data_IF_833409032705
#
_entry.id   IF_833409032705
#
_cell.length_a   1.000
_cell.length_b   1.000
_cell.length_c   1.000
_cell.angle_alpha   90.00
_cell.angle_beta   90.00
_cell.angle_gamma   90.00
#
_symmetry.space_group_name_H-M   'P 1'
#
loop_
_entity.id
_entity.type
_entity.pdbx_description
1 polymer ?
#
# COMPACT_ATOMS: atom_id res chain seq x y z
N UNK A 1 -12.90 8.46 8.54
CA UNK A 1 -12.08 9.17 7.31
C UNK A 1 -12.43 8.39 5.88
N UNK A 2 -12.78 8.60 4.96
CA UNK A 2 -13.30 7.89 3.66
C UNK A 2 -11.77 7.78 3.55
N UNK A 3 -11.89 6.38 3.04
CA UNK A 3 -10.33 5.52 2.06
C UNK A 3 -9.71 6.43 1.16
N UNK A 4 -10.33 6.69 0.05
CA UNK A 4 -10.05 8.00 -0.33
C UNK A 4 -9.36 9.15 -0.20
N UNK A 5 -9.47 9.58 0.65
CA UNK A 5 -8.94 10.44 1.67
C UNK A 5 -7.50 10.24 2.16
N UNK A 6 -7.29 9.07 2.69
CA UNK A 6 -6.13 8.46 2.94
C UNK A 6 -5.33 8.36 2.02
N UNK A 7 -5.77 7.74 0.42
CA UNK A 7 -4.96 7.87 -0.46
C UNK A 7 -4.66 8.98 -0.87
N UNK A 8 -5.72 9.81 -0.92
CA UNK A 8 -5.07 11.22 -1.27
C UNK A 8 -3.74 12.02 -0.22
N UNK A 9 -4.53 12.00 0.90
CA UNK A 9 -2.84 12.01 1.45
C UNK A 9 -1.56 11.13 1.42
N UNK A 10 -1.53 9.87 1.15
CA UNK A 10 -0.56 9.21 0.85
C UNK A 10 -0.43 9.66 -0.52
N UNK A 11 -0.43 9.98 -1.70
CA UNK A 11 0.04 10.69 -2.98
C UNK A 11 0.52 11.90 -2.75
N UNK A 12 -0.06 12.46 -2.21
CA UNK A 12 0.09 14.23 -1.57
C UNK A 12 1.63 14.31 -0.47
N UNK A 13 1.73 13.40 0.41
CA UNK A 13 3.14 12.87 1.26
C UNK A 13 4.09 12.38 0.43
N UNK A 14 4.02 11.53 -0.39
CA UNK A 14 4.79 11.12 -1.68
C UNK A 14 5.28 11.73 -2.58
N UNK A 15 4.48 12.82 -3.04
CA UNK A 15 5.25 13.63 -3.81
C UNK A 15 6.22 14.86 -3.55
N UNK A 16 5.96 14.91 -2.02
CA UNK A 16 6.90 15.60 -1.24
C UNK A 16 8.44 15.36 -1.26
N UNK A 17 8.73 14.11 -1.56
CA UNK A 17 9.91 13.30 -1.83
C UNK A 17 10.46 13.68 -2.98
N UNK A 18 11.50 14.94 -2.80
CA UNK A 18 12.22 15.13 -4.29
C UNK A 18 13.38 13.54 -4.80
N UNK A 19 13.25 13.17 -3.99
CA UNK A 19 14.48 12.11 -3.92
C UNK A 19 13.48 10.75 -5.50
N UNK A 20 12.42 10.50 -5.08
CA UNK A 20 11.61 9.57 -5.73
C UNK A 20 11.56 10.78 -7.17
N UNK A 21 12.06 9.88 -8.74
CA UNK A 21 12.39 10.27 -9.61
C UNK A 21 11.06 9.78 -10.59
N UNK A 22 10.32 8.94 -10.08
CA UNK A 22 9.19 8.39 -11.07
C UNK A 22 8.24 7.25 -9.49
N UNK A 23 7.21 7.70 -9.91
CA UNK A 23 6.16 7.23 -9.28
C UNK A 23 5.00 6.65 -9.62
N UNK A 24 4.28 5.18 -9.48
CA UNK A 24 3.07 4.82 -10.33
C UNK A 24 2.28 4.70 -9.10
N UNK A 25 1.53 5.02 -9.07
CA UNK A 25 -0.11 4.90 -8.06
C UNK A 25 -1.25 4.26 -8.25
N UNK A 26 -1.24 2.85 -7.67
CA UNK A 26 -2.63 2.28 -8.38
C UNK A 26 -3.55 2.22 -7.09
N UNK A 27 -4.72 2.65 -6.97
CA UNK A 27 -5.63 2.85 -6.03
C UNK A 27 -7.18 2.01 -6.24
N UNK A 28 -7.21 1.03 -5.61
CA UNK A 28 -8.56 0.41 -5.10
C UNK A 28 -9.20 0.62 -4.53
N UNK A 29 -10.65 1.03 -3.94
CA UNK A 29 -11.53 1.44 -3.38
C UNK A 29 -12.88 0.22 -3.25
N UNK A 30 -12.60 -0.58 -2.42
CA UNK A 30 -14.04 -1.72 -1.90
C UNK A 30 -15.03 -1.19 -1.73
N UNK A 31 -14.79 -0.73 -0.56
CA UNK A 31 -15.40 0.36 0.79
C UNK A 31 -15.26 1.24 0.49
N UNK A 32 -16.33 2.34 1.28
CA UNK A 32 -15.82 3.88 1.99
C UNK A 32 -14.79 3.64 2.38
N UNK A 33 -14.66 3.50 3.39
CA UNK A 33 -13.08 2.55 4.44
C UNK A 33 -12.48 1.66 3.69
N UNK A 34 -12.37 0.82 2.81
CA UNK A 34 -11.23 -0.05 2.80
C UNK A 34 -11.41 0.15 1.62
N UNK A 35 -9.71 -0.44 0.98
CA UNK A 35 -9.31 -0.28 -0.24
C UNK A 35 -7.96 -1.02 -0.51
N UNK A 36 -7.25 -1.05 -1.59
CA UNK A 36 -6.44 -1.66 -2.10
C UNK A 36 -5.33 -0.18 -2.22
N UNK A 37 -3.69 0.07 -2.21
CA UNK A 37 -3.06 0.69 -2.48
C UNK A 37 -1.56 0.08 -3.15
N UNK A 38 -1.51 0.21 -4.45
CA UNK A 38 -0.25 -0.34 -4.72
C UNK A 38 0.53 0.98 -5.14
N UNK A 39 1.79 1.18 -4.94
CA UNK A 39 2.86 1.81 -5.70
C UNK A 39 4.08 0.96 -6.00
N UNK A 40 4.79 1.85 -6.89
CA UNK A 40 5.89 1.76 -7.75
C UNK A 40 6.69 3.16 -7.67
N UNK A 41 7.67 3.02 -6.96
CA UNK A 41 8.35 4.57 -6.96
C UNK A 41 10.42 4.28 -7.47
N UNK A 42 10.70 4.59 -8.52
CA UNK A 42 11.98 5.05 -8.84
C UNK A 42 12.68 6.31 -8.08
N UNK A 43 13.88 5.67 -7.53
CA UNK A 43 15.18 6.99 -6.46
C UNK A 43 16.01 7.38 -7.28
N UNK A 44 16.43 8.76 -7.35
CA UNK A 44 17.74 8.99 -7.92
C UNK A 44 19.12 8.16 -8.23
N UNK A 45 19.13 7.39 -7.17
CA UNK A 45 20.41 6.54 -6.97
C UNK A 45 19.58 4.71 -8.01
N UNK A 46 19.04 4.31 -8.28
CA UNK A 46 18.49 3.44 -9.25
C UNK A 46 17.83 2.46 -8.43
N UNK A 47 17.69 2.90 -7.43
CA UNK A 47 16.82 1.99 -6.84
C UNK A 47 15.32 2.06 -6.70
N UNK A 48 14.38 0.80 -6.40
CA UNK A 48 13.17 0.51 -6.64
C UNK A 48 12.19 0.71 -5.27
N UNK A 49 11.42 1.71 -4.74
CA UNK A 49 10.57 0.20 -4.05
C UNK A 49 8.45 0.25 -4.50
N UNK A 50 8.85 -0.84 -4.15
CA UNK A 50 7.18 -1.61 -4.97
C UNK A 50 6.51 -2.02 -3.39
N UNK A 51 5.60 -1.10 -3.54
CA UNK A 51 4.20 -1.09 -2.30
C UNK A 51 3.37 -1.84 -2.59
N UNK A 52 2.92 -2.76 -1.43
CA UNK A 52 1.21 -3.24 -1.68
C UNK A 52 0.76 -3.17 -0.08
N UNK A 53 -0.65 -2.75 -0.09
CA UNK A 53 -1.30 -2.49 1.05
C UNK A 53 -2.80 -2.82 1.06
N UNK A 54 -3.42 -3.61 1.89
CA UNK A 54 -4.62 -3.52 2.08
C UNK A 54 -5.12 -2.66 3.38
N UNK A 55 -5.74 -1.64 2.88
CA UNK A 55 -5.47 -0.60 4.48
C UNK A 55 -7.55 -0.76 4.64
N UNK A 56 -7.81 -0.35 5.90
CA UNK A 56 -9.08 -0.06 6.58
C UNK A 56 -8.79 1.25 7.05
N UNK A 57 -9.59 2.18 7.05
CA UNK A 57 -9.90 3.32 7.68
C UNK A 57 -11.30 3.04 8.94
N UNK A 58 -11.80 2.47 8.70
CA UNK A 58 -13.12 2.00 9.72
C UNK A 58 -13.25 2.87 11.30
N UNK A 59 -11.81 2.12 11.63
CA UNK A 59 -11.95 2.79 13.24
C UNK A 59 -10.81 3.77 13.56
N UNK A 60 -11.43 5.12 12.52
CA UNK A 60 -10.64 6.60 12.50
C UNK A 60 -9.35 6.33 12.48
N UNK A 61 -8.46 5.45 12.46
CA UNK A 61 -7.68 5.30 12.20
C UNK A 61 -6.72 4.64 10.81
N UNK A 62 -5.92 4.35 10.07
CA UNK A 62 -5.39 3.63 8.96
C UNK A 62 -4.78 2.29 9.19
N UNK A 63 -5.58 0.88 9.26
CA UNK A 63 -4.98 -0.05 9.85
C UNK A 63 -4.98 -1.02 8.53
N UNK A 64 -3.58 -1.63 8.55
CA UNK A 64 -3.09 -2.53 7.67
C UNK A 64 -3.33 -3.88 7.80
N UNK A 65 -4.62 -4.20 6.96
CA UNK A 65 -4.66 -5.91 7.08
C UNK A 65 -3.65 -7.09 6.36
N UNK A 66 -3.20 -6.40 5.53
CA UNK A 66 -2.01 -7.39 4.84
C UNK A 66 -1.18 -6.08 4.13
N UNK A 67 0.31 -6.19 4.07
CA UNK A 67 0.92 -5.24 3.36
C UNK A 67 2.69 -5.94 2.82
N UNK A 68 2.81 -5.28 1.61
CA UNK A 68 4.21 -5.93 1.06
C UNK A 68 4.70 -5.14 0.33
N UNK A 69 6.05 -5.03 0.85
CA UNK A 69 7.20 -3.85 0.24
C UNK A 69 8.29 -4.56 0.17
N UNK A 70 8.61 -4.25 -1.57
CA UNK A 70 9.83 -4.66 -1.88
C UNK A 70 11.06 -3.59 -2.62
N UNK A 71 12.24 -3.86 -1.67
CA UNK A 71 13.07 -3.05 -2.05
C UNK A 71 14.34 -3.02 -3.21
N UNK A 72 14.34 -2.91 -4.18
CA UNK A 72 15.35 -3.24 -4.98
C UNK A 72 16.63 -2.37 -5.18
N UNK A 73 17.75 -2.89 -5.97
CA UNK A 73 18.84 -1.67 -6.39
C UNK A 73 19.46 -2.21 -7.62
N UNK A 74 19.40 -1.84 -8.53
CA UNK A 74 19.64 -2.06 -10.34
C UNK A 74 19.27 -4.02 -10.30
N UNK A 75 18.15 -4.18 -9.96
CA UNK A 75 17.29 -4.89 -10.35
C UNK A 75 17.43 -5.48 -9.20
N UNK A 76 18.28 -5.85 -8.60
CA UNK A 76 18.92 -7.02 -7.14
C UNK A 76 17.80 -7.04 -6.12
N UNK A 77 16.91 -7.89 -5.92
CA UNK A 77 16.34 -7.34 -4.81
C UNK A 77 16.94 -7.32 -3.00
N UNK A 78 16.82 -6.12 -2.78
CA UNK A 78 17.64 -6.27 -1.18
C UNK A 78 17.37 -6.34 -0.01
N UNK A 79 15.66 -6.11 -0.29
CA UNK A 79 14.85 -6.51 1.48
C UNK A 79 13.54 -6.58 0.56
N UNK A 80 12.44 -7.89 1.62
CA UNK A 80 11.31 -7.80 1.29
C UNK A 80 10.86 -7.62 2.55
N UNK A 81 9.63 -7.05 3.32
CA UNK A 81 9.42 -6.76 4.43
C UNK A 81 7.51 -6.79 4.24
N UNK A 82 6.71 -8.11 4.38
CA UNK A 82 5.32 -8.55 4.49
C UNK A 82 5.13 -9.35 5.33
N UNK A 83 3.78 -8.47 5.76
CA UNK A 83 3.15 -9.11 6.31
C UNK A 83 1.60 -9.78 5.62
N UNK A 84 1.62 -10.89 5.73
CA UNK A 84 0.57 -11.71 5.28
C UNK A 84 -1.07 -11.60 5.91
N UNK A 85 -2.02 -11.69 5.36
CA UNK A 85 -3.38 -11.37 6.10
C UNK A 85 -3.31 -12.71 6.34
N UNK A 86 -3.61 -12.87 7.76
CA UNK A 86 -4.41 -14.21 8.65
C UNK A 86 -6.36 -13.75 8.09
N UNK A 87 -6.72 -14.05 6.80
CA UNK A 87 -7.99 -14.03 6.49
C UNK A 87 -8.70 -15.06 7.03
N UNK A 88 -9.01 -14.72 8.13
CA UNK A 88 -10.27 -15.83 8.72
C UNK A 88 -11.02 -16.07 7.80
N UNK A 89 -11.86 -17.33 7.43
CA UNK A 89 -12.42 -17.69 6.31
C UNK A 89 -13.91 -17.65 7.43
N UNK A 90 -14.65 -16.71 7.25
CA UNK A 90 -16.10 -16.48 8.16
C UNK A 90 -16.63 -17.13 7.25
N UNK A 91 -16.46 -18.88 7.40
CA UNK A 91 -17.71 -20.16 6.70
C UNK A 91 -19.12 -19.17 7.12
N UNK A 92 -19.79 -18.58 6.49
CA UNK A 92 -21.17 -18.62 6.75
C UNK A 92 -22.04 -20.44 7.08
N UNK A 93 -22.49 -20.16 8.33
CA UNK A 93 -22.93 -21.38 8.06
C UNK A 93 -24.82 -21.11 7.61
N UNK A 94 -24.77 -21.88 6.26
CA UNK A 94 -25.83 -22.10 6.05
C UNK A 94 -26.62 -22.65 6.90
N UNK A 95 -28.21 -22.10 7.38
CA UNK A 95 -28.98 -22.35 8.12
C UNK A 95 -29.78 -22.13 7.09
#
# INVERSE_FOLDING_TARGET
MLISTYFASLRQHLSQFPTITEMEISEKVRTPYEGYFKARMLFRDGSELSVREYVSTITGSPHRFSFSYHYFKHALLIFRYSHPSLTINILHPEK
#
